data_IF_992081712918
#
_entry.id   IF_992081712918
#
_cell.length_a   1.000
_cell.length_b   1.000
_cell.length_c   1.000
_cell.angle_alpha   90.00
_cell.angle_beta   90.00
_cell.angle_gamma   90.00
#
_symmetry.space_group_name_H-M   'P 1'
#
loop_
_entity.id
_entity.type
_entity.pdbx_description
1 polymer ?
#
# COMPACT_ATOMS: atom_id res chain seq x y z
N UNK A 1 2.53 10.54 -5.63
CA UNK A 1 3.16 10.34 -3.84
C UNK A 1 4.56 10.56 -3.95
N UNK A 2 5.24 11.48 -3.00
CA UNK A 2 5.88 12.13 -2.75
C UNK A 2 6.88 11.11 -3.11
N UNK A 3 7.35 9.83 -2.57
CA UNK A 3 8.31 9.14 -2.27
C UNK A 3 8.38 8.42 -4.22
N UNK A 4 7.98 8.33 -4.76
CA UNK A 4 8.20 8.10 -6.19
C UNK A 4 9.03 9.10 -7.47
N UNK A 5 8.29 10.58 -6.68
CA UNK A 5 8.87 12.06 -6.85
C UNK A 5 10.56 12.31 -6.43
N UNK A 6 10.80 11.87 -5.13
CA UNK A 6 11.93 11.92 -4.64
C UNK A 6 13.04 10.76 -5.33
N UNK A 7 12.53 9.40 -5.43
CA UNK A 7 13.31 8.51 -5.84
C UNK A 7 13.86 9.42 -7.41
N UNK A 8 13.09 9.13 -8.12
CA UNK A 8 12.82 9.79 -9.56
C UNK A 8 14.20 11.07 -10.25
N UNK A 9 14.00 11.75 -8.97
CA UNK A 9 14.81 13.09 -9.05
C UNK A 9 16.11 12.52 -8.35
N UNK A 10 16.25 11.68 -7.44
CA UNK A 10 17.72 11.38 -6.96
C UNK A 10 18.41 10.88 -7.90
N UNK A 11 17.80 9.50 -8.24
CA UNK A 11 18.57 8.39 -9.30
C UNK A 11 18.54 9.23 -10.53
N UNK A 12 17.91 10.52 -11.42
CA UNK A 12 18.21 11.48 -12.16
C UNK A 12 19.50 12.12 -11.75
N UNK A 13 19.61 12.50 -10.52
CA UNK A 13 20.47 13.58 -10.57
C UNK A 13 22.16 12.39 -10.51
N UNK A 14 21.82 11.31 -9.38
CA UNK A 14 23.01 10.21 -9.38
C UNK A 14 23.12 9.67 -10.94
N UNK A 15 22.34 9.61 -11.68
CA UNK A 15 22.87 9.18 -13.25
C UNK A 15 23.57 10.17 -14.06
N UNK A 16 22.52 11.98 -13.80
CA UNK A 16 23.65 12.66 -14.48
C UNK A 16 25.41 12.87 -14.17
N UNK A 17 25.42 12.70 -12.72
CA UNK A 17 26.38 13.64 -12.62
C UNK A 17 27.02 12.16 -11.79
N UNK A 18 27.01 11.22 -11.93
CA UNK A 18 27.75 9.50 -11.66
C UNK A 18 28.21 9.93 -10.18
N UNK A 19 27.48 10.14 -9.49
CA UNK A 19 27.47 10.58 -7.57
C UNK A 19 27.89 9.50 -6.84
N UNK A 20 27.56 7.92 -7.48
CA UNK A 20 27.56 6.92 -6.90
C UNK A 20 26.69 6.90 -5.28
N UNK A 21 25.52 7.20 -5.38
CA UNK A 21 24.76 7.77 -4.26
C UNK A 21 24.29 6.79 -3.65
N UNK A 22 23.90 6.67 -2.29
CA UNK A 22 22.81 5.47 -1.76
C UNK A 22 21.31 6.19 -1.97
N UNK A 23 20.70 6.53 -2.70
CA UNK A 23 19.36 6.52 -3.51
C UNK A 23 18.67 6.52 -2.16
N UNK A 24 18.63 5.12 -1.67
CA UNK A 24 17.44 4.64 -0.78
C UNK A 24 17.75 5.57 0.64
N UNK A 25 18.94 5.33 0.74
CA UNK A 25 18.80 6.31 2.14
C UNK A 25 18.75 7.80 2.03
N UNK A 26 19.25 8.30 1.07
CA UNK A 26 18.90 9.67 0.94
C UNK A 26 17.24 9.92 0.54
N UNK A 27 16.91 9.24 0.04
CA UNK A 27 15.58 9.78 -0.22
C UNK A 27 14.62 8.62 1.40
N UNK A 28 14.72 8.17 1.94
CA UNK A 28 14.35 7.99 3.23
C UNK A 28 14.42 8.60 4.21
N UNK A 29 15.37 9.50 4.29
CA UNK A 29 15.89 10.50 4.74
C UNK A 29 14.79 11.68 4.63
N UNK A 30 14.99 12.23 3.38
CA UNK A 30 14.25 12.96 2.68
C UNK A 30 12.11 12.78 3.33
N UNK A 31 11.98 11.93 2.76
CA UNK A 31 10.68 11.26 3.29
C UNK A 31 10.16 10.78 5.22
N UNK A 32 11.10 10.61 5.72
CA UNK A 32 11.29 10.50 7.05
C UNK A 32 10.61 8.88 7.04
N UNK A 33 10.72 7.88 6.08
CA UNK A 33 9.92 6.72 6.00
C UNK A 33 10.41 5.89 4.93
N UNK A 34 11.28 4.68 5.06
CA UNK A 34 11.69 4.08 4.07
C UNK A 34 10.55 3.48 3.70
N UNK A 35 9.31 3.03 3.85
CA UNK A 35 8.52 1.79 2.80
C UNK A 35 8.20 1.89 1.54
N UNK A 36 7.44 3.23 1.51
CA UNK A 36 7.12 3.88 -0.07
C UNK A 36 8.39 4.28 -1.15
N UNK A 37 9.53 4.43 -0.65
CA UNK A 37 10.83 4.49 -1.07
C UNK A 37 11.43 2.85 -1.59
N UNK A 38 11.46 2.31 -0.73
CA UNK A 38 11.43 0.75 -0.95
C UNK A 38 10.80 0.62 -1.67
N UNK A 39 9.37 0.50 -1.64
CA UNK A 39 8.64 0.25 -2.87
C UNK A 39 8.86 1.28 -4.65
N UNK A 40 8.94 2.31 -4.17
CA UNK A 40 9.81 2.71 -5.33
C UNK A 40 10.39 2.72 -6.32
N UNK A 41 11.58 1.68 -5.09
CA UNK A 41 13.14 1.66 -6.03
C UNK A 41 13.48 0.33 -6.49
N UNK A 42 12.80 -0.52 -5.50
CA UNK A 42 12.81 -1.91 -5.72
C UNK A 42 11.86 -3.10 -6.82
N UNK A 43 10.62 -2.14 -6.47
CA UNK A 43 9.30 -2.61 -7.28
C UNK A 43 8.84 -3.88 -6.48
N UNK A 44 7.59 -4.65 -6.80
CA UNK A 44 7.19 -5.95 -6.25
C UNK A 44 6.28 -5.69 -4.27
N UNK A 45 6.55 -6.72 -4.14
CA UNK A 45 6.68 -6.12 -2.48
C UNK A 45 8.10 -6.21 -1.76
N UNK A 46 7.98 -4.93 -0.72
CA UNK A 46 9.26 -4.93 0.14
C UNK A 46 8.79 -4.61 1.63
N UNK A 47 9.56 -5.25 2.37
CA UNK A 47 9.75 -5.12 3.85
C UNK A 47 10.75 -4.55 4.05
N UNK A 48 10.68 -3.12 4.46
CA UNK A 48 11.85 -2.16 5.40
C UNK A 48 12.06 -2.20 6.51
N UNK A 49 13.21 -2.37 6.74
CA UNK A 49 13.19 -2.08 8.61
C UNK A 49 14.04 -0.83 8.88
N UNK A 50 14.38 -0.10 8.22
CA UNK A 50 14.95 1.60 8.07
C UNK A 50 16.04 1.27 7.46
N UNK A 51 16.92 0.55 7.48
CA UNK A 51 18.00 0.74 7.16
C UNK A 51 18.33 0.10 5.37
N UNK A 52 17.06 -0.94 5.38
CA UNK A 52 17.31 -2.25 4.18
C UNK A 52 15.95 -2.13 3.81
N UNK A 53 15.71 -2.94 2.44
CA UNK A 53 14.69 -2.31 1.38
C UNK A 53 14.94 -4.46 1.23
N UNK A 54 13.79 -5.28 1.84
CA UNK A 54 13.68 -6.44 1.23
C UNK A 54 12.72 -6.30 0.00
N UNK A 55 13.14 -7.33 -1.12
CA UNK A 55 11.93 -7.26 -1.86
C UNK A 55 11.75 -8.90 -1.98
N UNK A 56 10.50 -9.24 -2.36
CA UNK A 56 10.03 -10.74 -3.41
C UNK A 56 8.78 -9.66 -3.94
N UNK A 57 8.15 -11.11 -5.03
CA UNK A 57 7.74 -11.06 -5.80
C UNK A 57 6.49 -11.00 -5.31
N UNK A 58 5.58 -10.49 -6.73
CA UNK A 58 4.30 -10.91 -6.29
C UNK A 58 3.51 -11.89 -6.48
N UNK A 59 2.59 -12.93 -5.94
CA UNK A 59 1.67 -13.91 -6.38
C UNK A 59 1.14 -14.07 -7.72
N UNK A 60 1.70 -14.69 -8.72
CA UNK A 60 1.15 -15.01 -9.76
C UNK A 60 -0.32 -14.63 -9.77
N UNK A 61 -1.30 -13.58 -10.66
CA UNK A 61 -2.86 -13.49 -10.48
C UNK A 61 -3.24 -12.65 -9.25
N UNK A 62 -2.35 -11.83 -8.21
CA UNK A 62 -3.13 -11.28 -7.65
C UNK A 62 -2.58 -9.91 -8.25
N UNK A 63 -4.09 -9.06 -8.15
CA UNK A 63 -4.07 -7.86 -8.87
C UNK A 63 -5.30 -6.70 -7.56
N UNK A 64 -4.56 -5.79 -7.79
CA UNK A 64 -5.26 -4.67 -7.06
C UNK A 64 -6.76 -3.63 -7.44
N UNK A 65 -7.19 -3.28 -6.98
CA UNK A 65 -8.31 -2.29 -7.18
C UNK A 65 -7.85 -1.11 -6.20
N UNK A 66 -7.79 0.35 -6.65
CA UNK A 66 -8.12 1.45 -5.86
C UNK A 66 -9.20 1.84 -6.46
N UNK A 67 -9.65 2.22 -5.30
CA UNK A 67 -10.60 3.17 -4.63
C UNK A 67 -10.44 4.91 -4.21
N UNK A 68 -10.06 6.03 -5.13
CA UNK A 68 -9.50 7.18 -5.02
C UNK A 68 -10.57 7.75 -4.45
N UNK A 69 -10.83 8.38 -3.67
CA UNK A 69 -11.97 9.28 -2.93
C UNK A 69 -11.89 11.02 -3.43
N UNK A 70 -12.57 11.24 -4.15
CA UNK A 70 -12.56 13.04 -4.80
C UNK A 70 -11.91 13.87 -3.65
N UNK A 71 -12.30 13.92 -2.61
CA UNK A 71 -11.84 14.49 -1.31
C UNK A 71 -11.36 13.53 -0.01
N UNK A 72 -10.69 13.69 0.75
CA UNK A 72 -9.88 13.61 1.67
C UNK A 72 -9.15 14.36 2.62
N UNK A 73 -8.90 14.37 3.87
CA UNK A 73 -8.08 15.00 4.81
C UNK A 73 -6.36 15.38 4.40
N UNK A 74 -5.96 16.26 4.92
CA UNK A 74 -4.59 15.80 4.58
C UNK A 74 -3.60 14.87 5.29
N UNK A 75 -2.20 14.52 4.42
CA UNK A 75 -1.77 13.31 4.71
C UNK A 75 -1.11 13.35 6.47
N UNK A 76 -1.40 14.83 6.32
CA UNK A 76 -0.75 14.99 7.99
C UNK A 76 -1.81 15.19 9.28
N UNK A 77 -2.73 15.87 9.24
CA UNK A 77 -4.08 14.85 9.98
C UNK A 77 -4.57 13.84 10.04
N UNK A 78 -4.01 12.70 8.82
CA UNK A 78 -4.09 11.10 9.18
C UNK A 78 -3.02 10.59 9.93
N UNK A 79 -1.75 11.26 9.89
CA UNK A 79 -0.57 10.90 10.51
C UNK A 79 -0.55 11.41 12.37
N UNK A 80 -1.03 12.72 12.61
CA UNK A 80 -1.62 12.71 13.78
C UNK A 80 -2.76 12.24 14.51
N UNK A 81 -3.45 11.22 13.64
CA UNK A 81 -4.76 10.70 14.28
C UNK A 81 -4.27 9.01 14.63
N UNK A 82 -3.07 8.95 14.75
CA UNK A 82 -2.26 7.53 15.38
C UNK A 82 -2.04 7.75 16.73
N UNK A 83 -2.27 7.34 17.84
CA UNK A 83 -2.19 7.23 19.56
C UNK A 83 -0.44 7.15 19.45
N UNK A 84 -0.19 7.76 20.42
CA UNK A 84 1.35 7.37 20.74
C UNK A 84 1.94 5.65 21.56
N UNK A 85 0.92 5.37 21.91
CA UNK A 85 0.63 3.70 22.61
C UNK A 85 -0.50 2.86 22.16
N UNK A 86 -0.16 1.72 22.20
CA UNK A 86 -1.20 0.92 21.70
C UNK A 86 -1.34 0.00 22.76
N UNK A 87 -2.58 -0.82 22.98
CA UNK A 87 -2.65 -2.25 23.63
C UNK A 87 -1.53 -3.33 23.60
N UNK A 88 -0.91 -4.14 23.80
CA UNK A 88 -0.35 -5.49 23.82
C UNK A 88 -1.14 -6.34 22.99
N UNK A 89 -2.25 -6.64 22.91
CA UNK A 89 -3.34 -6.86 22.52
C UNK A 89 -3.35 -6.48 20.88
N UNK A 90 -3.68 -5.17 20.71
CA UNK A 90 -3.56 -5.02 19.19
C UNK A 90 -2.10 -5.37 18.66
N UNK A 91 -0.95 -4.75 19.23
CA UNK A 91 0.38 -5.25 18.66
C UNK A 91 0.53 -6.77 18.27
N UNK A 92 0.44 -7.48 19.08
CA UNK A 92 0.19 -8.80 18.91
C UNK A 92 -0.72 -9.20 17.31
N UNK A 93 -2.09 -8.59 17.74
CA UNK A 93 -2.59 -8.74 16.65
C UNK A 93 -1.90 -8.45 14.64
N UNK A 94 -1.58 -7.75 14.87
CA UNK A 94 -0.75 -6.86 13.83
C UNK A 94 0.22 -8.02 13.74
N UNK A 95 1.43 -8.17 14.80
CA UNK A 95 2.27 -9.28 14.31
C UNK A 95 2.20 -10.03 13.64
N UNK A 96 0.90 -10.76 14.10
CA UNK A 96 0.86 -12.15 13.56
C UNK A 96 0.02 -11.87 12.06
N UNK A 97 -0.48 -10.71 11.75
CA UNK A 97 -1.17 -10.82 10.20
C UNK A 97 -0.41 -10.18 9.65
N UNK A 98 1.01 -9.47 10.08
CA UNK A 98 1.52 -9.09 8.97
C UNK A 98 2.31 -10.51 8.42
N UNK A 99 2.64 -11.64 9.40
CA UNK A 99 3.35 -12.36 9.28
C UNK A 99 2.52 -13.43 8.33
N UNK A 100 0.94 -13.25 8.68
CA UNK A 100 0.11 -13.95 7.82
C UNK A 100 0.35 -12.97 6.28
N UNK A 101 0.31 -12.20 5.79
CA UNK A 101 -0.55 -11.31 4.99
C UNK A 101 1.47 -11.85 4.22
N UNK A 102 2.57 -11.68 4.79
CA UNK A 102 3.96 -11.82 4.53
C UNK A 102 4.03 -13.34 3.70
N UNK A 103 3.76 -13.94 4.91
CA UNK A 103 3.84 -15.78 4.50
C UNK A 103 2.79 -15.98 2.87
N UNK A 104 1.60 -15.65 3.14
CA UNK A 104 0.81 -15.79 2.13
C UNK A 104 1.19 -15.12 0.83
N UNK A 105 1.62 -13.95 0.54
CA UNK A 105 2.30 -13.67 -0.54
C UNK A 105 3.60 -14.43 -0.89
N UNK A 106 4.46 -14.61 -0.55
CA UNK A 106 5.78 -15.85 -0.70
C UNK A 106 5.11 -17.06 -0.45
N UNK A 107 4.19 -17.73 -0.56
CA UNK A 107 3.75 -18.66 -1.04
C UNK A 107 2.47 -18.53 -1.65
N UNK A 108 1.76 -17.79 -2.24
CA UNK A 108 0.68 -17.35 -3.12
C UNK A 108 -0.18 -18.04 -2.65
N UNK A 109 -0.41 -18.26 -0.81
CA UNK A 109 -1.42 -18.61 -0.52
C UNK A 109 -3.01 -17.44 -0.03
N UNK A 110 -3.74 -17.63 -0.70
CA UNK A 110 -4.94 -16.91 -0.84
C UNK A 110 -5.42 -16.69 0.48
N UNK A 111 -5.44 -17.39 1.35
CA UNK A 111 -6.35 -17.60 2.71
C UNK A 111 -5.25 -17.11 3.60
N UNK A 112 -4.09 -17.13 3.72
CA UNK A 112 -3.30 -16.18 4.42
C UNK A 112 -3.57 -14.69 3.57
N UNK A 113 -2.82 -14.25 2.45
CA UNK A 113 -3.46 -12.98 2.38
C UNK A 113 -4.56 -12.06 2.91
N UNK A 114 -5.55 -13.03 2.52
CA UNK A 114 -6.85 -12.41 2.82
C UNK A 114 -6.88 -12.25 4.36
N UNK A 115 -6.78 -13.32 5.33
CA UNK A 115 -6.39 -13.21 6.73
C UNK A 115 -5.34 -12.07 7.10
N UNK A 116 -4.29 -11.90 6.55
CA UNK A 116 -3.59 -10.82 6.67
C UNK A 116 -3.82 -9.52 6.45
N UNK A 117 -5.24 -9.11 6.03
CA UNK A 117 -5.03 -7.60 5.76
C UNK A 117 -5.78 -6.71 6.62
N UNK A 118 -5.77 -7.32 8.15
CA UNK A 118 -6.25 -6.82 9.33
C UNK A 118 -5.75 -6.00 10.24
N UNK A 119 -5.58 -4.75 10.40
CA UNK A 119 -5.18 -4.09 11.17
C UNK A 119 -5.84 -3.54 12.55
N UNK A 120 -5.45 -3.08 13.52
CA UNK A 120 -5.94 -2.59 15.06
C UNK A 120 -4.95 -1.30 15.31
N UNK A 121 -3.76 -0.99 14.45
CA UNK A 121 -3.29 0.16 14.75
C UNK A 121 -2.77 1.00 14.20
N UNK A 122 -3.40 1.17 12.77
CA UNK A 122 -4.16 2.24 12.13
C UNK A 122 -4.80 2.65 11.56
N UNK A 123 -5.33 1.63 10.84
CA UNK A 123 -6.79 1.78 10.32
C UNK A 123 -7.92 2.51 10.65
N UNK A 124 -8.16 1.63 12.10
CA UNK A 124 -8.95 2.07 13.07
C UNK A 124 -9.52 3.10 13.64
N UNK A 125 -7.75 4.07 13.94
CA UNK A 125 -7.34 4.91 14.23
C UNK A 125 -8.05 6.28 13.61
N UNK A 126 -7.82 5.75 11.97
CA UNK A 126 -8.25 7.02 11.17
C UNK A 126 -9.69 7.00 10.22
N UNK A 127 -10.57 6.17 11.19
CA UNK A 127 -11.63 5.93 10.10
C UNK A 127 -12.57 6.95 10.21
N UNK A 128 -12.54 7.97 11.10
CA UNK A 128 -13.69 8.97 11.41
C UNK A 128 -12.98 9.86 10.57
N UNK A 129 -11.69 9.78 9.75
CA UNK A 129 -11.21 11.12 8.90
C UNK A 129 -11.88 10.65 7.13
N UNK A 130 -12.09 9.07 7.36
CA UNK A 130 -12.74 9.21 5.99
C UNK A 130 -13.78 7.68 6.21
N UNK A 131 -14.90 8.23 6.60
CA UNK A 131 -15.74 7.21 6.93
C UNK A 131 -16.64 6.29 6.09
N UNK A 132 -16.40 6.97 4.76
CA UNK A 132 -16.55 5.66 3.48
C UNK A 132 -15.80 4.79 2.92
N UNK A 133 -14.71 5.48 2.91
CA UNK A 133 -13.67 4.10 2.77
C UNK A 133 -13.79 3.60 3.91
N UNK A 134 -13.48 3.74 5.23
CA UNK A 134 -13.82 2.90 6.61
C UNK A 134 -14.44 1.74 6.24
N UNK A 135 -15.73 1.95 5.70
CA UNK A 135 -16.82 1.00 5.54
C UNK A 135 -16.89 0.15 4.12
N UNK A 136 -15.67 1.06 2.97
CA UNK A 136 -15.44 0.05 2.05
C UNK A 136 -14.38 -1.04 2.60
N UNK A 137 -13.29 -0.81 3.34
CA UNK A 137 -12.83 -1.68 4.17
C UNK A 137 -13.48 -2.74 5.08
N UNK A 138 -14.65 -2.74 5.80
CA UNK A 138 -15.66 -4.10 6.34
C UNK A 138 -16.38 -4.44 5.19
N UNK A 139 -16.88 -3.97 3.83
CA UNK A 139 -17.82 -4.75 3.52
C UNK A 139 -17.24 -5.14 1.98
N UNK A 140 -15.54 -5.05 1.63
CA UNK A 140 -15.09 -5.27 0.53
C UNK A 140 -14.79 -6.96 0.40
N UNK A 141 -15.06 -8.05 1.45
CA UNK A 141 -15.03 -9.01 1.20
C UNK A 141 -16.75 -9.68 0.69
N UNK A 142 -17.51 -8.83 1.16
CA UNK A 142 -18.90 -8.59 0.34
C UNK A 142 -19.67 -8.84 -1.06
N UNK A 143 -18.25 -7.58 -1.91
CA UNK A 143 -18.49 -7.51 -2.69
C UNK A 143 -17.54 -8.45 -3.61
N UNK A 144 -16.81 -9.69 -3.05
CA UNK A 144 -16.25 -10.53 -3.60
C UNK A 144 -14.32 -10.28 -3.65
N UNK A 145 -13.98 -9.80 -3.14
CA UNK A 145 -12.32 -9.26 -2.71
C UNK A 145 -12.10 -9.95 -1.70
N UNK A 146 -10.58 -10.92 -1.87
CA UNK A 146 -9.86 -11.07 -1.03
C UNK A 146 -10.06 -10.29 0.84
N UNK A 147 -10.06 -8.89 0.36
CA UNK A 147 -9.96 -7.91 1.76
C UNK A 147 -9.83 -6.69 0.89
N UNK A 148 -9.81 -5.26 1.85
CA UNK A 148 -9.30 -4.45 1.48
C UNK A 148 -8.29 -3.75 2.76
N UNK A 149 -6.96 -2.47 2.04
CA UNK A 149 -6.55 -2.02 3.28
C UNK A 149 -6.40 -0.45 2.82
N UNK A 150 -6.41 0.43 3.62
CA UNK A 150 -5.84 1.85 3.19
C UNK A 150 -4.67 1.60 2.46
N UNK A 151 -4.52 2.78 1.59
CA UNK A 151 -3.32 2.82 0.48
C UNK A 151 -2.21 3.74 1.42
N UNK A 152 -0.98 3.63 2.01
CA UNK A 152 -0.41 4.73 2.54
C UNK A 152 -1.45 5.34 4.04
N UNK A 153 -1.15 6.61 4.06
CA UNK A 153 -1.90 7.42 5.08
C UNK A 153 -3.63 7.30 4.79
N UNK A 154 -3.90 6.99 3.80
CA UNK A 154 -5.20 7.30 3.09
C UNK A 154 -5.98 8.49 2.16
N UNK A 155 -6.85 8.87 1.92
CA UNK A 155 -8.44 8.36 2.34
C UNK A 155 -8.24 6.87 1.10
N UNK A 156 -7.53 6.86 0.09
CA UNK A 156 -7.32 6.17 -1.05
C UNK A 156 -7.69 4.22 -0.35
N UNK A 157 -8.69 3.66 -0.70
CA UNK A 157 -8.52 2.09 -0.78
C UNK A 157 -7.87 1.31 -1.50
N UNK A 158 -6.53 0.49 -0.83
CA UNK A 158 -6.37 -0.61 -2.15
C UNK A 158 -7.14 -1.91 -1.96
N UNK A 159 -8.17 -2.20 -2.70
CA UNK A 159 -9.13 -3.39 -2.58
C UNK A 159 -8.13 -4.83 -3.76
N UNK A 160 -8.16 -6.12 -2.13
CA UNK A 160 -7.03 -6.80 -3.43
C UNK A 160 -7.87 -7.97 -3.95
N UNK A 161 -7.51 -8.64 -4.83
CA UNK A 161 -8.52 -8.98 -5.80
C UNK A 161 -7.33 -10.33 -6.08
N UNK A 162 -8.22 -11.23 -7.00
CA UNK A 162 -7.36 -12.35 -7.87
C UNK A 162 -7.95 -12.30 -9.18
N UNK A 163 -6.93 -11.64 -10.39
CA UNK A 163 -7.46 -11.64 -11.29
C UNK A 163 -8.26 -12.23 -12.20
N UNK A 164 -8.83 -13.46 -11.43
CA UNK A 164 -10.42 -13.67 -12.57
C UNK A 164 -11.23 -13.61 -11.76
N UNK A 165 -11.29 -12.53 -10.21
CA UNK A 165 -12.19 -11.88 -10.06
C UNK A 165 -12.29 -9.80 -10.25
N UNK A 166 -11.08 -9.59 -10.72
CA UNK A 166 -10.79 -8.14 -10.65
C UNK A 166 -11.73 -7.65 -11.31
N UNK A 167 -12.45 -8.05 -12.26
CA UNK A 167 -13.29 -7.23 -13.52
C UNK A 167 -14.66 -7.66 -13.13
N UNK A 168 -15.37 -8.66 -12.47
CA UNK A 168 -16.73 -8.03 -11.64
C UNK A 168 -16.86 -6.99 -10.65
N UNK A 169 -15.13 -7.57 -9.38
CA UNK A 169 -15.38 -6.69 -8.68
C UNK A 169 -15.11 -5.17 -8.86
N UNK A 170 -14.36 -4.59 -9.77
CA UNK A 170 -14.17 -3.35 -10.44
C UNK A 170 -15.34 -2.62 -10.70
N UNK A 171 -16.44 -3.11 -11.02
CA UNK A 171 -17.76 -3.49 -11.67
C UNK A 171 -18.70 -2.97 -10.17
N UNK A 172 -18.78 -3.84 -9.59
CA UNK A 172 -19.41 -3.69 -7.99
C UNK A 172 -18.71 -2.21 -7.81
N UNK A 173 -17.61 -2.26 -7.24
CA UNK A 173 -16.53 -0.65 -6.68
C UNK A 173 -16.98 0.26 -7.52
N UNK A 174 -17.51 -0.03 -8.47
CA UNK A 174 -18.03 1.66 -9.75
C UNK A 174 -19.21 1.47 -8.89
N UNK A 175 -20.41 1.07 -8.92
CA UNK A 175 -21.35 0.80 -8.23
C UNK A 175 -21.74 1.55 -7.02
N UNK A 176 -21.44 1.30 -6.10
CA UNK A 176 -20.82 0.88 -4.64
C UNK A 176 -19.97 2.74 -4.23
N UNK A 177 -19.55 3.36 -5.15
CA UNK A 177 -18.57 4.25 -4.96
C UNK A 177 -19.03 5.38 -6.21
N UNK A 178 -20.15 5.16 -6.92
CA UNK A 178 -20.65 6.33 -7.47
C UNK A 178 -20.74 7.50 -6.87
N UNK A 179 -20.22 8.91 -7.33
CA UNK A 179 -20.31 9.96 -6.54
C UNK A 179 -19.80 10.37 -5.69
N UNK A 180 -18.48 9.79 -5.34
CA UNK A 180 -17.70 9.95 -4.35
C UNK A 180 -16.39 9.51 -4.51
N UNK A 181 -15.72 8.67 -5.08
CA UNK A 181 -14.71 7.94 -5.68
C UNK A 181 -14.22 7.40 -6.98
N UNK A 182 -12.89 7.63 -7.42
CA UNK A 182 -12.51 6.76 -8.78
C UNK A 182 -11.98 5.77 -8.60
N UNK A 183 -12.74 4.45 -9.39
CA UNK A 183 -12.17 3.43 -9.45
C UNK A 183 -11.52 2.96 -10.61
N UNK A 184 -10.02 2.42 -10.38
CA UNK A 184 -9.23 2.19 -11.39
C UNK A 184 -8.62 0.85 -10.90
N UNK A 185 -8.35 -0.13 -11.97
CA UNK A 185 -7.36 -1.59 -11.75
C UNK A 185 -5.94 -0.73 -11.71
N UNK A 186 -5.35 -1.56 -10.54
CA UNK A 186 -4.02 -1.43 -10.11
C UNK A 186 -3.03 -2.49 -10.16
N UNK A 187 -1.79 -3.27 -11.42
CA UNK A 187 -1.53 -4.08 -11.02
C UNK A 187 -0.63 -3.35 -10.04
N UNK A 188 0.50 -4.87 -9.49
CA UNK A 188 1.83 -5.01 -9.21
C UNK A 188 2.79 -4.96 -10.09
N UNK A 189 3.26 -3.50 -9.78
CA UNK A 189 4.40 -3.47 -10.22
C UNK A 189 5.40 -4.38 -10.17
N UNK A 190 6.58 -5.37 -11.02
CA UNK A 190 7.53 -6.26 -10.32
C UNK A 190 8.51 -5.24 -10.73
N UNK A 191 8.75 -4.27 -11.20
CA UNK A 191 10.04 -3.70 -11.40
C UNK A 191 9.67 -2.02 -10.83
N UNK A 192 11.06 -2.00 -10.21
CA UNK A 192 11.53 -0.66 -9.31
C UNK A 192 11.55 0.30 -10.49
N UNK A 193 12.15 1.50 -9.83
CA UNK A 193 12.52 2.40 -10.73
C UNK A 193 14.04 1.80 -11.68
N UNK A 194 13.89 2.79 -12.68
CA UNK A 194 15.16 2.33 -13.41
C UNK A 194 15.21 3.43 -14.74
N UNK A 195 16.81 3.68 -14.35
CA UNK A 195 17.51 4.82 -15.61
C UNK A 195 17.63 4.30 -17.02
N UNK A 196 16.33 4.27 -18.16
CA UNK A 196 16.37 3.90 -19.60
C UNK A 196 17.55 4.57 -20.64
N UNK A 197 18.26 4.33 -21.03
CA UNK A 197 19.03 5.40 -22.66
C UNK A 197 18.05 5.34 -23.40
N UNK A 198 17.84 6.57 -23.77
CA UNK A 198 16.70 6.98 -24.82
C UNK A 198 17.08 6.50 -26.21
#
# INVERSE_FOLDING_TARGET
SSAAAVVAGLMAADHLFELDADVFALAAELEGHPDNVGAALEGGFVVCNGAQAHRFEAPTGLEGVLVVPDEGPPTEEARDALPATVPIESAVFNISHVAMLTLGLATSNWELISAGLHDQLHQPHRAHLYPRSADLLERAHSLGALGATISGAGPTVLVWSRFDQTGPLTEALKRETAGWAHVMRAGFEPQGADVRSL
#
